data_IF_712311085127
#
_entry.id   IF_712311085127
#
_cell.length_a   1.000
_cell.length_b   1.000
_cell.length_c   1.000
_cell.angle_alpha   90.00
_cell.angle_beta   90.00
_cell.angle_gamma   90.00
#
_symmetry.space_group_name_H-M   'P 1'
#
loop_
_entity.id
_entity.type
_entity.pdbx_description
1 polymer ?
#
# COMPACT_ATOMS: atom_id res chain seq x y z
N UNK A 1 -8.54 22.71 9.27
CA UNK A 1 -9.22 21.68 8.66
C UNK A 1 -7.72 21.39 7.86
N UNK A 2 -7.73 19.84 8.45
CA UNK A 2 -6.21 19.18 7.29
C UNK A 2 -7.10 18.61 6.12
N UNK A 3 -6.53 19.04 5.13
CA UNK A 3 -6.93 18.72 3.70
C UNK A 3 -7.48 17.05 3.70
N UNK A 4 -8.34 16.51 3.10
CA UNK A 4 -8.22 15.09 2.82
C UNK A 4 -6.99 14.12 2.35
N UNK A 5 -6.02 13.59 3.30
CA UNK A 5 -4.63 12.75 2.69
C UNK A 5 -5.15 12.73 1.05
N UNK A 6 -4.32 13.44 0.35
CA UNK A 6 -4.31 12.74 -1.31
C UNK A 6 -4.23 11.21 -1.20
N UNK A 7 -4.50 10.47 -2.02
CA UNK A 7 -4.48 9.26 -1.90
C UNK A 7 -3.47 8.88 -2.38
N UNK A 8 -2.24 8.96 -3.06
CA UNK A 8 -0.92 9.13 -3.35
C UNK A 8 -0.53 9.44 -1.67
N UNK A 9 -0.06 10.11 -1.36
CA UNK A 9 0.14 10.35 0.20
C UNK A 9 -0.23 9.53 0.97
N UNK A 10 -1.47 9.05 1.14
CA UNK A 10 -1.56 7.55 1.70
C UNK A 10 -1.14 6.42 1.30
N UNK A 11 -0.60 5.88 0.27
CA UNK A 11 0.09 5.17 -0.74
C UNK A 11 1.33 5.01 -0.18
N UNK A 12 1.68 6.45 -0.29
CA UNK A 12 3.51 6.80 0.05
C UNK A 12 3.41 6.41 1.45
N UNK A 13 2.96 7.12 2.27
CA UNK A 13 3.03 6.75 3.77
C UNK A 13 3.15 5.05 4.01
N UNK A 14 2.17 4.60 3.69
CA UNK A 14 1.94 3.13 4.15
C UNK A 14 3.09 2.15 3.20
N UNK A 15 3.44 2.54 2.48
CA UNK A 15 4.85 1.15 1.36
C UNK A 15 6.01 1.99 2.11
N UNK A 16 6.37 3.20 3.30
CA UNK A 16 6.96 3.83 3.58
C UNK A 16 6.80 2.86 4.84
N UNK A 17 6.29 3.17 5.57
CA UNK A 17 6.16 2.07 7.26
C UNK A 17 6.46 0.90 6.58
N UNK A 18 5.87 0.00 5.96
CA UNK A 18 6.00 -1.32 5.56
C UNK A 18 7.71 -1.87 5.42
N UNK A 19 8.06 -0.33 4.76
CA UNK A 19 9.40 -0.87 4.43
C UNK A 19 10.10 -0.44 5.61
N UNK A 20 9.92 0.58 6.38
CA UNK A 20 10.50 0.48 7.73
C UNK A 20 10.53 -0.62 8.72
N UNK A 21 9.33 -1.18 8.76
CA UNK A 21 9.20 -2.18 9.34
C UNK A 21 9.81 -3.76 9.09
N UNK A 22 10.04 -3.98 7.42
CA UNK A 22 11.00 -5.05 7.11
C UNK A 22 12.63 -5.04 6.72
N UNK A 23 12.74 -4.05 7.29
CA UNK A 23 14.19 -3.15 7.67
C UNK A 23 15.30 -4.58 7.29
N UNK A 24 15.89 -5.00 6.76
CA UNK A 24 16.95 -5.89 6.86
C UNK A 24 16.43 -7.65 6.31
N UNK A 25 14.97 -7.39 5.64
CA UNK A 25 14.27 -8.26 4.32
C UNK A 25 14.75 -7.90 2.68
N UNK A 26 15.95 -8.58 2.20
CA UNK A 26 16.30 -8.27 0.60
C UNK A 26 15.06 -7.82 -0.24
N UNK A 27 13.98 -8.53 0.26
CA UNK A 27 12.98 -9.06 -1.62
C UNK A 27 11.87 -7.58 -1.25
N UNK A 28 11.30 -7.54 -0.22
CA UNK A 28 10.35 -6.70 -0.13
C UNK A 28 10.17 -5.57 -0.24
N UNK A 29 11.67 -4.71 0.23
CA UNK A 29 11.96 -3.40 0.22
C UNK A 29 12.55 -2.85 -0.94
N UNK A 30 12.50 -3.80 -1.89
CA UNK A 30 12.46 -3.38 -3.37
C UNK A 30 11.90 -3.05 -4.37
N UNK A 31 10.49 -3.74 -3.82
CA UNK A 31 9.24 -3.76 -4.60
C UNK A 31 8.29 -2.93 -3.87
N UNK A 32 8.29 -2.46 -3.05
CA UNK A 32 7.95 -1.09 -2.39
C UNK A 32 8.28 0.27 -2.63
N UNK A 33 9.90 0.20 -2.65
CA UNK A 33 10.55 1.55 -3.57
C UNK A 33 9.80 1.56 -5.12
N UNK A 34 9.34 0.64 -5.57
CA UNK A 34 8.92 0.73 -7.05
C UNK A 34 7.27 1.34 -6.79
N UNK A 35 6.30 0.91 -5.94
CA UNK A 35 5.35 1.41 -5.31
C UNK A 35 5.34 2.93 -5.11
N UNK A 36 6.52 3.48 -4.45
CA UNK A 36 6.71 4.59 -4.23
C UNK A 36 7.08 5.63 -5.45
N UNK A 37 7.86 5.02 -6.06
CA UNK A 37 8.20 5.59 -7.25
C UNK A 37 6.97 5.91 -8.94
N UNK A 38 5.97 4.84 -8.12
CA UNK A 38 4.71 4.90 -9.32
C UNK A 38 3.95 5.76 -8.33
N UNK A 39 4.00 6.43 -7.34
CA UNK A 39 3.03 7.46 -6.60
C UNK A 39 3.38 8.91 -6.86
N UNK A 40 5.06 9.00 -7.11
CA UNK A 40 5.96 10.08 -7.53
C UNK A 40 5.33 10.57 -9.11
N UNK A 41 5.31 9.62 -10.06
CA UNK A 41 4.85 9.68 -11.31
C UNK A 41 3.41 10.05 -11.76
N UNK A 42 2.65 9.94 -10.24
CA UNK A 42 1.22 10.18 -10.75
C UNK A 42 0.23 8.95 -11.14
N UNK A 43 1.04 7.79 -10.53
CA UNK A 43 0.26 6.57 -10.80
C UNK A 43 -0.35 6.17 -9.76
N UNK A 44 -0.79 6.98 -9.36
CA UNK A 44 -1.33 6.38 -7.66
C UNK A 44 -2.34 5.05 -7.97
N UNK A 45 -3.23 4.82 -8.97
CA UNK A 45 -4.17 4.13 -8.79
C UNK A 45 -3.19 2.63 -8.98
N UNK A 46 -2.28 2.37 -10.11
CA UNK A 46 -1.68 1.41 -10.30
C UNK A 46 -0.70 1.05 -9.15
N UNK A 47 0.05 2.10 -8.10
CA UNK A 47 0.26 2.25 -7.24
C UNK A 47 -0.18 1.12 -5.98
N UNK A 48 -1.64 1.34 -5.79
CA UNK A 48 -2.65 0.85 -5.26
C UNK A 48 -2.46 -1.15 -5.82
N UNK A 49 -2.47 -1.54 -7.10
CA UNK A 49 -2.59 -2.42 -7.24
C UNK A 49 -1.42 -3.42 -7.21
N UNK A 50 -0.22 -2.72 -7.34
CA UNK A 50 1.07 -3.03 -7.47
C UNK A 50 1.36 -3.50 -5.69
N UNK A 51 1.00 -2.31 -4.64
CA UNK A 51 0.89 -3.08 -3.30
C UNK A 51 0.67 -3.76 -3.20
N UNK A 52 -0.84 -4.19 -3.08
CA UNK A 52 -1.29 -5.30 -2.77
C UNK A 52 -0.77 -6.10 -3.20
N UNK A 53 -0.55 -6.78 -4.78
CA UNK A 53 0.14 -7.96 -4.93
C UNK A 53 1.54 -8.00 -4.38
N UNK A 54 2.67 -7.15 -3.79
CA UNK A 54 3.81 -7.12 -3.15
C UNK A 54 3.35 -7.46 -2.18
N UNK A 55 2.10 -7.33 -1.03
CA UNK A 55 1.85 -7.58 0.42
C UNK A 55 1.36 -9.10 0.21
N UNK A 56 0.95 -9.42 -0.72
CA UNK A 56 0.01 -10.57 -1.42
C UNK A 56 1.48 -11.93 -1.68
N UNK A 57 2.42 -11.40 -2.59
CA UNK A 57 3.52 -11.91 -3.09
C UNK A 57 4.35 -12.53 -1.77
N UNK A 58 4.96 -11.44 -0.69
CA UNK A 58 5.79 -11.70 0.19
C UNK A 58 4.94 -11.94 1.35
N UNK A 59 3.45 -12.36 1.06
CA UNK A 59 2.81 -12.83 2.44
C UNK A 59 3.15 -11.61 3.81
N UNK A 60 3.30 -10.40 3.37
CA UNK A 60 3.91 -9.10 4.37
C UNK A 60 2.63 -8.92 5.30
N UNK A 61 2.26 -9.13 6.61
CA UNK A 61 1.78 -8.62 7.21
C UNK A 61 1.08 -7.15 7.42
N UNK A 62 0.29 -6.38 7.42
CA UNK A 62 -0.04 -5.34 7.67
C UNK A 62 -0.57 -4.87 8.71
N UNK A 63 -0.64 -3.72 9.33
CA UNK A 63 -1.23 -3.52 10.32
C UNK A 63 -2.78 -3.16 10.33
N UNK A 64 -3.71 -2.59 10.94
CA UNK A 64 -5.08 -2.47 10.42
C UNK A 64 -5.30 -0.35 10.22
N UNK A 65 -4.39 0.03 11.08
CA UNK A 65 -4.34 1.50 10.47
C UNK A 65 -3.46 1.27 9.22
N UNK A 66 -2.54 0.63 8.68
CA UNK A 66 -2.26 0.54 7.05
C UNK A 66 -3.58 -0.09 6.25
N UNK A 67 -4.38 -0.98 6.22
CA UNK A 67 -5.19 -1.41 5.44
C UNK A 67 -6.00 -0.47 5.29
N UNK A 68 -6.70 0.38 6.58
CA UNK A 68 -7.40 1.42 6.40
C UNK A 68 -6.95 2.45 5.74
N UNK A 69 -5.59 2.95 5.29
CA UNK A 69 -5.28 3.96 4.87
C UNK A 69 -5.38 4.09 3.07
N UNK A 70 -4.73 2.26 3.00
CA UNK A 70 -4.94 1.90 1.51
C UNK A 70 -6.42 1.94 0.99
N UNK A 71 -7.09 1.41 1.77
CA UNK A 71 -8.91 1.22 1.52
C UNK A 71 -9.20 2.58 1.39
N UNK A 72 -8.82 3.61 2.35
CA UNK A 72 -9.40 5.12 2.30
C UNK A 72 -8.60 5.26 0.49
N UNK A 73 -7.55 5.31 0.68
CA UNK A 73 -6.66 6.07 -0.80
C UNK A 73 -7.41 4.97 -2.32
N UNK A 74 -7.47 3.90 -1.88
CA UNK A 74 -8.21 3.01 -3.05
C UNK A 74 -9.51 3.81 -3.19
N UNK A 75 -10.57 3.68 -2.10
CA UNK A 75 -11.67 4.04 -2.58
C UNK A 75 -11.96 5.84 -3.14
N UNK A 76 -10.80 6.42 -2.74
CA UNK A 76 -10.16 7.40 -3.65
C UNK A 76 -10.67 7.30 -5.11
N UNK A 77 -9.44 6.83 -5.81
CA UNK A 77 -9.25 6.40 -6.37
C UNK A 77 -10.09 5.48 -7.69
N UNK A 78 -10.90 4.69 -6.87
CA UNK A 78 -11.99 3.50 -7.21
C UNK A 78 -11.44 2.46 -7.67
N UNK A 79 -10.05 2.10 -6.98
CA UNK A 79 -9.23 0.88 -6.84
C UNK A 79 -9.35 0.03 -6.08
N UNK A 80 -10.68 -0.07 -4.83
CA UNK A 80 -10.75 -1.48 -4.55
C UNK A 80 -11.00 -2.64 -4.73
N UNK A 81 -11.27 -2.86 -5.95
CA UNK A 81 -11.54 -3.86 -6.38
C UNK A 81 -9.95 -5.06 -6.68
N UNK A 82 -8.88 -3.93 -6.47
CA UNK A 82 -7.32 -4.29 -6.32
C UNK A 82 -7.68 -4.90 -5.51
N UNK A 83 -8.35 -4.52 -4.11
CA UNK A 83 -7.86 -5.04 -2.75
C UNK A 83 -8.52 -6.54 -2.20
N UNK A 84 -9.83 -6.37 -3.47
CA UNK A 84 -10.69 -7.41 -2.87
C UNK A 84 -10.26 -8.96 -3.76
N UNK A 85 -9.62 -8.46 -4.90
CA UNK A 85 -8.79 -9.56 -5.84
C UNK A 85 -7.79 -10.79 -5.23
N UNK A 86 -7.21 -9.40 -4.05
CA UNK A 86 -6.07 -10.45 -3.48
C UNK A 86 -6.06 -10.43 -2.29
N UNK A 87 -7.41 -10.18 -2.11
CA UNK A 87 -7.70 -10.72 0.01
C UNK A 87 -7.45 -10.04 0.81
N UNK A 88 -6.81 -8.68 0.31
CA UNK A 88 -5.36 -8.33 1.23
C UNK A 88 -6.05 -8.45 2.88
N UNK A 89 -7.78 -7.86 3.28
CA UNK A 89 -7.90 -8.46 4.50
C UNK A 89 -6.88 -9.32 5.56
N UNK A 90 -7.02 -10.64 4.45
CA UNK A 90 -6.00 -12.02 5.25
C UNK A 90 -4.80 -11.64 5.86
N UNK A 91 -4.04 -10.31 5.57
CA UNK A 91 -2.79 -10.00 5.94
C UNK A 91 -2.94 -9.29 7.27
N UNK A 92 -4.03 -8.74 7.48
CA UNK A 92 -4.11 -7.72 8.80
C UNK A 92 -3.69 -7.93 9.80
N UNK A 93 -2.94 -7.79 10.63
CA UNK A 93 -2.28 -8.17 12.05
C UNK A 93 -2.83 -6.69 12.84
N UNK A 94 -3.67 -7.66 14.25
CA UNK A 94 -3.55 -6.62 15.28
C UNK A 94 -2.55 -6.09 16.36
#
# INVERSE_FOLDING_TARGET
MNAPDRPADLIRAVAESITRRLAGEKGPAAALRSVVHMVDNDEAELAVDDLARVIEYHRIRILRTEYDQIAAAAGQLGALDSLTEVKIDRFISD
#
